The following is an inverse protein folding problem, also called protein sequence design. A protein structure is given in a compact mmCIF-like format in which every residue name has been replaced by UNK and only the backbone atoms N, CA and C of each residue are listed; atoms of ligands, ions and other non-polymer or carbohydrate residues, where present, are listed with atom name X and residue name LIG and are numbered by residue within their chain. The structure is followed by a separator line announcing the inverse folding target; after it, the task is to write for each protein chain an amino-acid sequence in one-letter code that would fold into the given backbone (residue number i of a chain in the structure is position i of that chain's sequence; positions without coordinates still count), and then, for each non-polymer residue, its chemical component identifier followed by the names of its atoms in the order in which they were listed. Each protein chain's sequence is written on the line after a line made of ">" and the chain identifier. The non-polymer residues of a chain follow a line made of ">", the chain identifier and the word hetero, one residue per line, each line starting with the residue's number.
data_IF_452803778720
#
_entry.id   IF_452803778720
#
_cell.length_a   1.000
_cell.length_b   1.000
_cell.length_c   1.000
_cell.angle_alpha   90.00
_cell.angle_beta   90.00
_cell.angle_gamma   90.00
#
_symmetry.space_group_name_H-M   'P 1'
#
loop_
_entity.id
_entity.type
_entity.pdbx_description
1 polymer ?
#
# COMPACT_ATOMS: atom_id res chain seq x y z
N UNK A 1 32.07 7.00 34.53
CA UNK A 1 30.47 6.94 34.55
C UNK A 1 29.78 6.50 33.69
N UNK A 2 29.23 5.31 33.68
CA UNK A 2 28.00 4.98 32.93
C UNK A 2 26.97 6.30 32.65
N UNK A 3 26.40 7.10 31.33
CA UNK A 3 25.13 7.68 31.29
C UNK A 3 23.90 6.78 31.35
N UNK A 4 23.23 6.97 32.26
CA UNK A 4 22.05 6.10 32.45
C UNK A 4 20.86 6.50 31.52
N UNK A 5 21.02 6.39 30.55
CA UNK A 5 19.83 6.57 29.26
C UNK A 5 18.21 6.31 30.42
N UNK A 6 17.56 7.34 30.05
CA UNK A 6 16.04 6.89 30.73
C UNK A 6 15.66 6.04 29.64
N UNK A 7 14.52 4.90 30.28
CA UNK A 7 13.69 3.89 29.63
C UNK A 7 12.97 4.78 28.81
N UNK A 8 12.96 4.18 27.33
CA UNK A 8 12.36 4.91 26.45
C UNK A 8 11.14 3.94 26.50
N UNK A 9 10.23 4.16 27.07
CA UNK A 9 8.95 3.70 27.57
C UNK A 9 7.87 4.15 26.10
N UNK A 10 7.00 2.63 26.09
CA UNK A 10 5.89 3.02 24.83
C UNK A 10 4.99 4.44 25.23
N UNK A 11 4.65 4.68 26.02
CA UNK A 11 4.31 5.78 26.21
C UNK A 11 4.92 6.68 25.30
N UNK A 12 6.22 6.94 25.29
CA UNK A 12 7.08 8.27 24.62
C UNK A 12 7.08 7.99 22.84
N UNK A 13 7.08 6.33 23.23
CA UNK A 13 6.85 6.15 21.56
C UNK A 13 5.96 6.74 21.19
N UNK A 14 5.01 6.34 21.55
CA UNK A 14 3.03 6.83 21.03
C UNK A 14 2.92 8.06 20.85
N UNK A 15 3.45 9.15 21.83
CA UNK A 15 3.37 10.52 21.74
C UNK A 15 4.39 10.94 20.64
N UNK A 16 5.58 10.88 20.15
CA UNK A 16 6.32 11.10 19.44
C UNK A 16 5.34 10.63 18.02
N UNK A 17 4.83 9.46 17.99
CA UNK A 17 4.25 9.59 16.72
C UNK A 17 3.01 9.82 16.23
N UNK A 18 2.30 10.72 17.39
CA UNK A 18 1.61 11.06 17.25
C UNK A 18 1.72 12.55 16.87
N UNK A 19 3.00 13.55 17.38
CA UNK A 19 3.31 14.53 17.51
C UNK A 19 4.26 14.71 16.21
N UNK A 20 4.31 13.56 15.41
CA UNK A 20 4.68 13.71 14.31
C UNK A 20 3.28 13.56 13.02
N UNK A 21 2.84 12.57 13.39
CA UNK A 21 1.32 12.73 12.14
C UNK A 21 0.34 14.01 12.46
N UNK A 22 0.38 14.96 13.47
CA UNK A 22 -0.40 16.30 13.81
C UNK A 22 0.42 17.27 12.66
N UNK A 23 1.89 17.24 12.94
CA UNK A 23 2.66 18.05 12.18
C UNK A 23 2.55 18.38 10.56
N UNK A 24 2.73 16.67 10.32
CA UNK A 24 2.70 16.49 8.54
C UNK A 24 1.02 16.77 8.02
N UNK A 25 -0.14 16.44 9.03
CA UNK A 25 -1.35 16.59 8.69
C UNK A 25 -1.63 18.54 8.59
N UNK A 26 -0.70 19.01 9.68
CA UNK A 26 -0.70 20.36 9.91
C UNK A 26 0.09 21.13 7.91
N UNK A 27 1.33 20.91 7.85
CA UNK A 27 1.44 20.96 6.32
C UNK A 27 0.70 20.61 5.80
N UNK A 28 0.20 19.58 5.06
CA UNK A 28 -0.72 19.45 3.80
C UNK A 28 -1.68 20.37 3.66
N UNK A 29 -2.27 20.57 5.07
CA UNK A 29 -3.70 20.93 5.06
C UNK A 29 -3.20 22.61 4.72
N UNK A 30 -2.00 23.25 4.98
CA UNK A 30 -1.54 24.63 4.88
C UNK A 30 -0.79 24.72 3.30
N UNK A 31 -0.49 23.24 2.39
CA UNK A 31 -0.33 23.50 0.86
C UNK A 31 -1.60 23.04 0.30
N UNK A 32 -2.83 22.55 0.71
CA UNK A 32 -4.31 23.08 0.49
C UNK A 32 -5.14 24.07 0.31
N UNK A 33 -4.48 24.80 0.73
CA UNK A 33 -5.33 26.43 1.32
C UNK A 33 -4.44 26.99 0.38
N UNK A 34 -3.13 27.22 0.04
CA UNK A 34 -2.30 27.50 -1.31
C UNK A 34 -2.81 27.51 -2.54
N UNK A 35 -3.35 25.84 -3.00
CA UNK A 35 -4.28 25.83 -4.11
C UNK A 35 -5.35 26.27 -4.63
N UNK A 36 -6.26 26.56 -3.57
CA UNK A 36 -7.52 26.54 -3.69
C UNK A 36 -7.71 28.22 -4.22
N UNK A 37 -6.80 29.10 -4.52
CA UNK A 37 -6.15 30.32 -4.54
C UNK A 37 -6.51 30.30 -5.84
N UNK A 38 -5.69 29.54 -7.09
CA UNK A 38 -5.33 29.43 -8.19
C UNK A 38 -6.63 29.01 -9.00
N UNK A 39 -7.54 28.30 -8.65
CA UNK A 39 -9.10 27.86 -9.64
C UNK A 39 -9.90 29.05 -9.28
N UNK A 40 -9.75 29.76 -8.55
CA UNK A 40 -11.57 31.09 -8.72
C UNK A 40 -10.88 32.08 -9.65
N UNK A 41 -9.95 31.65 -10.89
CA UNK A 41 -9.96 32.63 -11.83
C UNK A 41 -10.06 32.63 -13.59
N UNK A 42 -10.35 31.09 -13.39
CA UNK A 42 -10.87 30.25 -14.69
C UNK A 42 -12.65 30.44 -14.93
N UNK A 43 -12.77 31.40 -15.72
CA UNK A 43 -14.10 31.41 -16.07
C UNK A 43 -14.70 30.02 -17.07
N UNK A 44 -15.68 29.77 -16.42
CA UNK A 44 -16.23 28.46 -16.81
C UNK A 44 -17.13 28.41 -18.47
N UNK A 45 -16.46 27.86 -19.34
CA UNK A 45 -17.45 27.96 -21.05
C UNK A 45 -17.48 26.58 -21.86
N UNK A 46 -19.21 26.38 -21.25
CA UNK A 46 -19.87 25.54 -21.78
C UNK A 46 -19.12 24.14 -22.45
N UNK A 47 -19.69 23.05 -22.02
CA UNK A 47 -18.90 21.61 -21.94
C UNK A 47 -19.93 20.52 -23.47
N UNK A 48 -19.81 19.99 -23.75
CA UNK A 48 -20.70 18.49 -23.73
C UNK A 48 -20.82 17.17 -23.76
N UNK A 49 -22.19 16.14 -23.88
CA UNK A 49 -22.43 15.36 -23.87
C UNK A 49 -21.54 13.39 -23.82
N UNK A 50 -21.68 12.21 -22.71
CA UNK A 50 -21.49 11.32 -23.14
C UNK A 50 -21.03 10.54 -23.74
N UNK A 51 -19.87 10.00 -23.75
CA UNK A 51 -19.22 9.09 -24.15
C UNK A 51 -18.67 8.11 -22.54
N UNK A 52 -18.89 6.78 -21.94
CA UNK A 52 -18.54 5.89 -21.30
C UNK A 52 -17.37 4.90 -21.72
N UNK A 53 -16.43 4.93 -22.63
CA UNK A 53 -15.56 4.16 -22.80
C UNK A 53 -14.15 4.64 -21.90
N UNK A 54 -13.02 3.56 -21.96
CA UNK A 54 -11.82 3.72 -20.92
C UNK A 54 -11.45 4.70 -19.76
N UNK A 55 -11.75 3.91 -18.69
CA UNK A 55 -11.66 4.29 -17.47
C UNK A 55 -10.10 4.71 -16.66
N UNK A 56 -9.39 5.14 -17.61
CA UNK A 56 -7.85 5.90 -17.35
C UNK A 56 -8.14 6.84 -16.28
N UNK A 57 -7.77 6.51 -15.38
CA UNK A 57 -8.02 7.09 -13.74
C UNK A 57 -6.45 8.11 -14.02
N UNK A 58 -7.09 8.81 -14.55
CA UNK A 58 -6.35 10.62 -14.53
C UNK A 58 -6.43 10.92 -13.00
N UNK A 59 -4.85 10.78 -12.29
CA UNK A 59 -4.37 10.89 -11.35
C UNK A 59 -4.97 11.85 -10.02
N UNK A 60 -5.64 13.20 -10.39
CA UNK A 60 -6.35 13.22 -9.43
C UNK A 60 -7.94 13.01 -9.62
N UNK A 61 -8.27 12.58 -10.11
CA UNK A 61 -10.02 12.00 -10.46
C UNK A 61 -10.05 10.54 -9.47
N UNK A 62 -8.91 10.34 -9.88
CA UNK A 62 -8.51 8.72 -8.75
C UNK A 62 -8.81 8.91 -7.13
N UNK A 63 -8.23 10.21 -6.72
CA UNK A 63 -8.20 10.48 -5.09
C UNK A 63 -9.47 10.39 -4.79
N UNK A 64 -10.46 11.49 -5.66
CA UNK A 64 -11.42 11.95 -5.13
C UNK A 64 -12.19 11.11 -5.03
N UNK A 65 -12.36 10.00 -5.76
CA UNK A 65 -12.95 8.81 -6.05
C UNK A 65 -12.60 7.91 -5.21
N UNK A 66 -11.06 8.01 -4.07
CA UNK A 66 -11.58 6.73 -3.50
C UNK A 66 -11.78 7.21 -1.81
N UNK A 67 -11.14 8.52 -2.33
CA UNK A 67 -11.67 9.51 -0.40
C UNK A 67 -13.31 9.42 -0.61
N UNK A 68 -14.23 8.85 -1.57
CA UNK A 68 -15.39 8.41 -1.11
C UNK A 68 -15.87 7.15 -1.50
N UNK A 69 -15.20 6.37 -1.44
CA UNK A 69 -15.18 4.68 -1.35
C UNK A 69 -15.29 4.51 -0.08
N UNK A 70 -16.17 3.34 -0.05
CA UNK A 70 -16.05 3.12 1.75
C UNK A 70 -14.12 2.21 1.88
N UNK A 71 -13.91 2.21 2.86
CA UNK A 71 -12.46 1.34 3.57
C UNK A 71 -12.72 -0.04 2.58
N UNK A 72 -13.54 -1.06 3.23
CA UNK A 72 -13.61 -2.01 2.58
C UNK A 72 -13.32 -2.67 1.00
N UNK A 73 -14.25 -1.46 0.47
CA UNK A 73 -13.69 -1.52 -1.04
C UNK A 73 -12.30 -0.76 -1.69
N UNK A 74 -12.26 0.30 -1.02
CA UNK A 74 -10.56 0.95 -1.11
C UNK A 74 -9.57 -0.42 -0.82
N UNK A 75 -9.34 -1.29 -0.09
CA UNK A 75 -8.54 -2.24 0.66
C UNK A 75 -8.96 -3.32 -0.38
N UNK A 76 -9.99 -3.75 -1.40
CA UNK A 76 -10.26 -4.61 -1.85
C UNK A 76 -9.85 -4.40 -2.70
N UNK A 77 -9.62 -3.46 -3.77
CA UNK A 77 -9.39 -2.98 -4.92
C UNK A 77 -7.34 -2.58 -4.60
N UNK A 78 -7.03 -2.14 -3.33
CA UNK A 78 -5.75 -2.49 -3.25
C UNK A 78 -4.95 -3.90 -3.16
N UNK A 79 -5.56 -4.90 -2.47
CA UNK A 79 -5.54 -6.36 -2.69
C UNK A 79 -5.65 -6.90 -3.69
N UNK A 80 -6.62 -6.97 -5.16
CA UNK A 80 -6.92 -6.95 -6.06
C UNK A 80 -5.30 -6.45 -6.81
N UNK A 81 -4.87 -5.45 -6.78
CA UNK A 81 -4.32 -4.67 -6.97
C UNK A 81 -2.33 -4.84 -7.30
N UNK A 82 -2.28 -5.47 -5.95
CA UNK A 82 -0.76 -5.79 -5.27
C UNK A 82 -0.34 -6.32 -4.65
N UNK A 83 -1.75 -7.75 -4.83
CA UNK A 83 -1.71 -8.83 -4.18
C UNK A 83 -2.47 -9.85 -4.81
N UNK A 84 -2.33 -9.80 -6.37
CA UNK A 84 -2.92 -11.09 -6.98
C UNK A 84 -2.78 -12.41 -6.50
N UNK A 85 -3.81 -13.15 -6.29
CA UNK A 85 -4.48 -14.33 -5.70
C UNK A 85 -3.62 -15.47 -6.53
N UNK A 86 -4.10 -15.14 -8.17
CA UNK A 86 -3.55 -15.99 -9.34
C UNK A 86 -1.56 -16.55 -9.70
N UNK A 87 -1.08 -14.66 -9.26
CA UNK A 87 0.33 -14.74 -8.88
C UNK A 87 0.86 -16.02 -7.97
N UNK A 88 0.34 -15.78 -6.46
CA UNK A 88 0.75 -16.15 -5.77
C UNK A 88 0.53 -17.89 -5.74
N UNK A 89 -0.67 -18.29 -6.30
CA UNK A 89 -0.50 -20.01 -6.19
C UNK A 89 0.04 -20.06 -7.40
N UNK A 90 0.64 -19.33 -8.24
CA UNK A 90 1.87 -19.78 -9.51
C UNK A 90 3.13 -19.75 -8.89
N UNK A 91 3.07 -18.94 -7.73
CA UNK A 91 4.87 -19.03 -6.62
C UNK A 91 4.70 -20.42 -5.85
N UNK A 92 3.37 -20.74 -5.27
CA UNK A 92 3.30 -21.31 -4.47
C UNK A 92 3.45 -22.87 -5.11
N UNK A 93 3.02 -22.77 -6.27
CA UNK A 93 3.12 -24.26 -7.04
C UNK A 93 4.20 -24.77 -7.80
N UNK A 94 5.26 -23.17 -7.98
CA UNK A 94 6.48 -23.26 -8.31
C UNK A 94 7.50 -23.68 -6.93
N UNK A 95 7.38 -23.17 -6.02
CA UNK A 95 7.67 -23.34 -4.68
C UNK A 95 7.78 -24.47 -4.12
N UNK A 96 6.54 -25.53 -4.44
CA UNK A 96 6.28 -26.45 -4.15
C UNK A 96 6.79 -27.77 -5.00
N UNK A 97 6.78 -27.44 -6.28
CA UNK A 97 7.50 -28.33 -7.46
C UNK A 97 9.39 -28.23 -7.12
N UNK A 98 9.86 -26.71 -7.12
CA UNK A 98 11.03 -26.70 -6.99
C UNK A 98 11.26 -27.33 -5.94
N UNK A 99 10.91 -27.32 -4.41
CA UNK A 99 11.31 -27.92 -3.32
C UNK A 99 10.97 -29.92 -3.55
N UNK A 100 9.86 -30.32 -4.57
CA UNK A 100 9.54 -31.48 -4.82
C UNK A 100 11.00 -32.34 -6.03
N UNK A 101 11.24 -31.18 -6.59
CA UNK A 101 12.56 -31.60 -7.46
C UNK A 101 13.71 -31.57 -6.49
N UNK A 102 14.07 -30.89 -5.54
CA UNK A 102 15.26 -31.10 -5.20
C UNK A 102 15.37 -31.86 -3.65
N UNK A 103 14.20 -31.84 -3.20
CA UNK A 103 13.69 -33.07 -2.06
C UNK A 103 13.43 -34.59 -2.93
N UNK A 104 14.81 -35.05 -3.47
CA UNK A 104 15.34 -36.55 -3.98
C UNK A 104 14.98 -37.00 -2.62
N UNK A 105 14.14 -37.05 -1.79
CA UNK A 105 14.47 -37.20 -0.45
C UNK A 105 14.38 -38.71 -0.03
N UNK A 106 14.29 -39.67 -1.36
CA UNK A 106 14.12 -41.07 -1.55
C UNK A 106 15.53 -41.15 -1.32
N UNK A 107 16.37 -40.84 -2.49
CA UNK A 107 17.77 -41.17 -2.39
C UNK A 107 18.58 -40.47 -1.35
N UNK A 108 18.26 -39.35 -0.66
CA UNK A 108 18.94 -38.82 0.73
C UNK A 108 18.64 -40.01 2.20
N UNK A 109 17.42 -40.05 1.83
CA UNK A 109 17.03 -40.98 2.93
C UNK A 109 17.65 -42.42 2.62
N UNK A 110 17.78 -43.00 1.90
CA UNK A 110 18.42 -44.35 1.12
C UNK A 110 19.58 -44.07 1.44
N UNK A 111 20.31 -43.66 0.93
CA UNK A 111 21.79 -43.17 1.23
C UNK A 111 22.40 -42.60 2.76
N UNK A 112 21.22 -42.42 3.36
CA UNK A 112 21.87 -42.39 4.79
C UNK A 112 21.73 -44.12 5.34
N UNK A 113 20.51 -44.56 5.11
CA UNK A 113 20.18 -45.93 5.45
C UNK A 113 21.28 -47.09 5.27
N UNK A 114 21.91 -46.29 3.81
CA UNK A 114 23.55 -47.08 3.41
C UNK A 114 24.49 -47.01 4.12
N UNK A 115 24.65 -46.40 5.37
CA UNK A 115 25.71 -45.91 6.58
C UNK A 115 25.51 -46.60 7.73
#
# INVERSE_FOLDING_TARGET
>A
MPLKSAPLTQAVICRMINDNVDAAIAVERSRQVNVRNAASRSGLARGQDVAPAARECTFAGGLETMNRMPWTEMKHLMTAKFCPIEEIHIMEHELWNLMVKEYNIVAYTQRFNEL
#
